data_IF_274863065249
#
_entry.id   IF_274863065249
#
_cell.length_a   1.000
_cell.length_b   1.000
_cell.length_c   1.000
_cell.angle_alpha   90.00
_cell.angle_beta   90.00
_cell.angle_gamma   90.00
#
_symmetry.space_group_name_H-M   'P 1'
#
loop_
_entity.id
_entity.type
_entity.pdbx_description
1 polymer ?
#
# COMPACT_ATOMS: atom_id res chain seq x y z
N UNK A 1 2.25 5.56 9.35
CA UNK A 1 3.42 6.35 9.43
C UNK A 1 3.84 6.83 7.39
N UNK A 2 3.84 6.09 7.35
CA UNK A 2 4.36 6.27 5.80
C UNK A 2 3.74 7.13 4.76
N UNK A 3 2.44 6.91 4.83
CA UNK A 3 1.17 7.25 3.96
C UNK A 3 0.52 8.63 4.61
N UNK A 4 1.02 8.92 6.03
CA UNK A 4 0.67 10.51 6.07
C UNK A 4 1.57 11.22 6.22
N UNK A 5 2.63 11.16 5.75
CA UNK A 5 3.93 11.84 5.66
C UNK A 5 3.88 12.05 4.37
N UNK A 6 3.69 11.40 3.23
CA UNK A 6 3.18 11.30 1.77
C UNK A 6 2.06 12.77 1.47
N UNK A 7 1.35 12.49 1.69
CA UNK A 7 0.20 13.00 2.15
C UNK A 7 0.67 14.65 2.96
N UNK A 8 1.57 14.63 3.49
CA UNK A 8 1.61 15.78 3.95
C UNK A 8 2.43 16.53 2.76
N UNK A 9 3.46 15.86 2.51
CA UNK A 9 4.52 16.63 1.58
C UNK A 9 3.19 16.92 0.56
N UNK A 10 2.41 16.51 -0.15
CA UNK A 10 1.51 16.55 -1.02
C UNK A 10 0.47 17.18 -0.66
N UNK A 11 0.16 17.72 0.78
CA UNK A 11 -0.85 19.08 0.69
C UNK A 11 -2.67 18.82 0.67
N UNK A 12 -2.29 17.22 1.09
CA UNK A 12 -3.57 16.78 1.07
C UNK A 12 -3.93 15.88 2.45
N UNK A 13 -5.42 15.33 2.49
CA UNK A 13 -5.42 14.48 3.91
C UNK A 13 -5.24 13.07 3.39
N UNK A 14 -4.36 12.21 4.11
CA UNK A 14 -4.13 11.16 3.97
C UNK A 14 -5.29 9.92 3.37
N UNK A 15 -6.12 10.14 3.44
CA UNK A 15 -8.06 9.28 3.09
C UNK A 15 -7.70 10.02 1.95
N UNK A 16 -7.79 10.88 1.02
CA UNK A 16 -7.15 11.89 -0.50
C UNK A 16 -6.00 10.93 -1.23
N UNK A 17 -5.16 10.12 -0.50
CA UNK A 17 -4.04 9.95 -0.80
C UNK A 17 -4.00 8.47 -1.21
N UNK A 18 -4.76 7.81 -0.20
CA UNK A 18 -5.07 6.33 -0.44
C UNK A 18 -6.22 5.91 0.71
N UNK A 19 -6.94 5.42 0.24
CA UNK A 19 -8.21 4.92 0.84
C UNK A 19 -7.43 3.40 1.78
N UNK A 20 -7.83 4.00 3.71
CA UNK A 20 -6.98 2.83 4.28
C UNK A 20 -7.90 1.44 4.04
N UNK A 21 -9.16 0.78 3.37
CA UNK A 21 -9.51 -0.27 2.87
C UNK A 21 -8.25 -1.09 1.68
N UNK A 22 -7.69 -0.06 1.32
CA UNK A 22 -6.67 -0.75 0.26
C UNK A 22 -4.81 -1.04 1.22
N UNK A 23 -5.11 -0.38 2.16
CA UNK A 23 -3.74 -0.67 3.03
C UNK A 23 -4.54 -2.16 3.80
N UNK A 24 -5.44 -2.00 4.14
CA UNK A 24 -5.59 -3.14 4.74
C UNK A 24 -5.69 -4.82 4.14
N UNK A 25 -6.52 -4.74 2.69
CA UNK A 25 -6.32 -5.80 1.82
C UNK A 25 -5.22 -6.16 1.81
N UNK A 26 -4.00 -5.25 1.19
CA UNK A 26 -2.56 -5.43 0.28
C UNK A 26 -2.10 -6.28 2.01
N UNK A 27 -2.39 -6.18 3.06
CA UNK A 27 -1.94 -6.65 4.27
C UNK A 27 -2.61 -7.81 4.54
N UNK A 28 -3.72 -7.58 4.37
CA UNK A 28 -4.09 -9.43 4.47
C UNK A 28 -4.12 -10.36 3.53
N UNK A 29 -3.85 -9.99 2.33
CA UNK A 29 -3.56 -10.60 1.22
C UNK A 29 -2.57 -10.15 0.17
N UNK A 30 -1.23 -10.10 0.58
CA UNK A 30 -0.12 -9.68 0.39
C UNK A 30 0.03 -10.39 -0.90
N UNK A 31 0.12 -9.68 -2.21
CA UNK A 31 0.97 -10.22 -3.54
C UNK A 31 2.01 -11.35 -3.64
N UNK A 32 1.98 -12.17 -4.30
CA UNK A 32 2.66 -13.07 -4.21
C UNK A 32 3.32 -13.24 -6.02
N UNK A 33 4.67 -13.44 -6.66
CA UNK A 33 5.21 -12.27 -5.52
C UNK A 33 5.35 -10.97 -4.96
N UNK A 34 6.02 -10.96 -3.63
CA UNK A 34 6.10 -9.64 -3.57
C UNK A 34 6.58 -8.76 -3.72
N UNK A 35 6.11 -7.95 -4.61
CA UNK A 35 7.36 -6.97 -6.31
C UNK A 35 6.45 -5.33 -5.82
N UNK A 36 7.12 -4.45 -6.06
CA UNK A 36 6.43 -3.11 -6.37
C UNK A 36 5.27 -3.30 -7.89
N UNK A 37 5.63 -3.93 -8.20
CA UNK A 37 4.79 -4.39 -9.73
C UNK A 37 3.61 -5.08 -9.40
N UNK A 38 3.65 -6.07 -8.36
CA UNK A 38 2.52 -6.78 -7.61
C UNK A 38 1.81 -5.80 -6.89
N UNK A 39 2.39 -4.98 -5.95
CA UNK A 39 1.44 -4.05 -5.54
C UNK A 39 0.41 -3.01 -6.47
N UNK A 40 1.33 -2.51 -7.12
CA UNK A 40 1.10 -1.28 -7.98
C UNK A 40 -0.07 -2.09 -8.99
N UNK A 41 -0.07 -3.45 -9.17
CA UNK A 41 -1.26 -3.97 -9.87
C UNK A 41 -2.62 -4.24 -8.46
N UNK A 42 -1.88 -4.44 -7.54
CA UNK A 42 -3.21 -4.88 -6.83
C UNK A 42 -3.70 -3.57 -6.21
N UNK A 43 -3.21 -2.56 -6.16
CA UNK A 43 -3.59 -1.26 -6.01
C UNK A 43 -4.69 -0.59 -6.94
N UNK A 44 -4.34 -0.80 -8.53
CA UNK A 44 -5.13 -0.88 -9.53
C UNK A 44 -6.30 -1.77 -9.76
N UNK A 45 -6.25 -2.96 -9.14
CA UNK A 45 -7.74 -3.54 -9.04
C UNK A 45 -8.92 -3.27 -8.02
N UNK A 46 -8.04 -2.68 -6.95
CA UNK A 46 -8.81 -1.71 -6.06
C UNK A 46 -9.65 -0.32 -6.24
N UNK A 47 -8.75 0.31 -7.31
CA UNK A 47 -9.64 1.11 -7.85
C UNK A 47 -8.49 2.50 -8.18
N UNK A 48 -7.09 2.21 -7.23
CA UNK A 48 -6.48 3.35 -6.78
C UNK A 48 -5.69 3.85 -8.48
N UNK A 49 -6.33 5.62 -8.24
CA UNK A 49 -5.35 6.26 -9.54
C UNK A 49 -3.91 6.35 -9.54
N UNK A 50 -3.64 6.33 -11.12
CA UNK A 50 -2.23 6.17 -11.32
C UNK A 50 -1.66 7.49 -10.65
N UNK A 51 -1.90 8.33 -10.44
CA UNK A 51 -0.81 9.08 -9.31
C UNK A 51 -1.04 8.95 -7.83
N UNK A 52 -1.61 8.18 -7.36
CA UNK A 52 -1.99 7.33 -5.58
C UNK A 52 -0.51 6.06 -5.91
N UNK A 53 -1.05 5.56 -7.38
CA UNK A 53 -0.30 4.47 -7.02
C UNK A 53 1.31 4.65 -7.26
N UNK A 54 1.98 5.66 -7.81
CA UNK A 54 3.18 6.01 -8.39
C UNK A 54 3.55 6.76 -6.46
N UNK A 55 2.90 6.93 -6.06
CA UNK A 55 3.52 8.01 -4.72
C UNK A 55 3.54 6.81 -3.40
N UNK A 56 2.41 6.05 -3.42
CA UNK A 56 2.59 5.13 -2.42
C UNK A 56 2.97 3.61 -2.72
N UNK A 57 3.36 3.42 -3.62
CA UNK A 57 3.49 1.67 -4.08
C UNK A 57 5.24 1.48 -3.12
N UNK A 58 6.23 2.66 -3.17
CA UNK A 58 7.54 2.10 -2.69
C UNK A 58 7.39 2.15 -1.03
N UNK A 59 6.44 2.77 -0.77
CA UNK A 59 6.27 3.07 0.53
C UNK A 59 5.84 1.74 1.14
N UNK A 60 4.63 0.84 0.54
CA UNK A 60 3.90 0.15 0.65
C UNK A 60 4.46 -1.32 0.85
N UNK A 61 5.34 -1.00 -0.55
CA UNK A 61 6.09 -2.44 -0.21
C UNK A 61 7.01 -2.63 0.37
N UNK A 62 8.11 -1.45 0.73
CA UNK A 62 8.65 -1.59 1.95
C UNK A 62 7.94 -2.05 3.12
N UNK A 63 6.86 -1.51 3.48
CA UNK A 63 5.85 -1.96 4.83
C UNK A 63 5.51 -3.12 4.61
N UNK A 64 5.06 -3.76 3.48
CA UNK A 64 4.40 -5.44 3.54
C UNK A 64 5.71 -6.39 3.32
N UNK A 65 6.70 -5.90 3.35
CA UNK A 65 8.22 -6.62 2.99
C UNK A 65 8.60 -6.96 4.66
N UNK A 66 8.43 -5.81 5.37
CA UNK A 66 8.94 -5.89 6.96
C UNK A 66 7.60 -6.74 7.97
N UNK A 67 6.54 -7.26 7.44
CA UNK A 67 5.66 -7.70 7.75
C UNK A 67 6.23 -9.29 8.16
N UNK A 68 5.98 -9.67 9.09
CA UNK A 68 5.80 -11.39 9.32
C UNK A 68 5.08 -12.23 8.24
N UNK A 69 5.58 -13.42 7.93
CA UNK A 69 4.66 -14.43 7.37
C UNK A 69 3.10 -14.14 8.22
N UNK A 70 2.68 -14.47 7.54
CA UNK A 70 1.10 -14.29 8.04
C UNK A 70 0.65 -15.93 8.63
N UNK A 71 1.43 -16.72 9.37
CA UNK A 71 1.68 -17.86 10.18
C UNK A 71 1.61 -18.02 11.14
N UNK A 72 1.95 -17.05 12.37
CA UNK A 72 1.88 -17.14 13.42
C UNK A 72 1.01 -16.67 14.42
N UNK A 73 0.11 -16.85 14.04
CA UNK A 73 -1.85 -17.05 15.23
C UNK A 73 -2.01 -18.00 15.78
N UNK A 74 -1.00 -18.88 16.12
CA UNK A 74 -1.39 -20.41 16.73
C UNK A 74 -1.48 -19.99 18.48
#
# INVERSE_FOLDING_TARGET
EALRAIAADHDLPAENLLAPDYVRRLAWEPPSPLTPDAVAAGLLRLGARRWQITLTVPALTSALTALPPANNLG
#
